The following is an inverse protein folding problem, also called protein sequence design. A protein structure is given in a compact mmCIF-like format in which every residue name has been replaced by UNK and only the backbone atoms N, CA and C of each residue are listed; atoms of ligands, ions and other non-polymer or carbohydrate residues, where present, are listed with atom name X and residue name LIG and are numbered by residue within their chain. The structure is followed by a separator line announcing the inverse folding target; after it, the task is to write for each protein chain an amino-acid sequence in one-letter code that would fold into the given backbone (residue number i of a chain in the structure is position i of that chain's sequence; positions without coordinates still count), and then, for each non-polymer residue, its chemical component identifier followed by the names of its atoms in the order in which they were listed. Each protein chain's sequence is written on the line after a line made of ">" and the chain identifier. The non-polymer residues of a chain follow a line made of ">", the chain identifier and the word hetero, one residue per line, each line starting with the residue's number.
data_IF_073576432158
#
_entry.id   IF_073576432158
#
_cell.length_a   1.000
_cell.length_b   1.000
_cell.length_c   1.000
_cell.angle_alpha   90.00
_cell.angle_beta   90.00
_cell.angle_gamma   90.00
#
_symmetry.space_group_name_H-M   'P 1'
#
loop_
_entity.id
_entity.type
_entity.pdbx_description
1 polymer ?
#
# COMPACT_ATOMS: atom_id res chain seq x y z
N UNK A 1 2.55 15.46 6.59
CA UNK A 1 4.37 15.54 6.44
C UNK A 1 4.40 15.93 7.65
N UNK A 2 5.71 15.46 7.88
CA UNK A 2 6.67 15.82 9.14
C UNK A 2 7.86 16.90 8.69
N UNK A 3 7.67 17.66 9.79
CA UNK A 3 9.30 18.63 9.62
C UNK A 3 10.29 18.39 10.85
N UNK A 4 11.57 18.25 10.30
CA UNK A 4 12.53 18.08 11.25
C UNK A 4 12.96 19.55 11.15
N UNK A 5 13.10 18.97 12.74
CA UNK A 5 14.16 20.83 13.50
C UNK A 5 15.27 20.13 14.52
N UNK A 6 16.57 20.84 14.69
CA UNK A 6 17.46 20.36 15.28
C UNK A 6 17.32 21.28 16.62
N UNK A 7 17.54 20.83 17.95
CA UNK A 7 17.38 21.44 18.81
C UNK A 7 19.34 20.83 19.74
N UNK A 8 19.65 21.53 20.06
CA UNK A 8 21.00 21.80 20.38
C UNK A 8 21.37 21.26 21.80
N UNK A 9 20.20 21.38 22.46
CA UNK A 9 20.39 21.91 24.06
C UNK A 9 20.00 20.08 24.65
N UNK A 10 19.51 19.31 23.80
CA UNK A 10 18.86 17.76 24.06
C UNK A 10 19.89 16.99 23.59
N UNK A 11 19.37 15.56 24.31
CA UNK A 11 20.26 14.47 23.93
C UNK A 11 20.28 13.97 22.62
N UNK A 12 19.04 13.80 22.07
CA UNK A 12 18.34 13.33 20.92
C UNK A 12 17.97 15.19 20.19
N UNK A 13 19.26 15.46 19.12
CA UNK A 13 18.64 16.85 18.72
C UNK A 13 18.15 17.05 17.63
N UNK A 14 17.74 15.69 16.92
CA UNK A 14 16.91 15.82 16.23
C UNK A 14 15.57 15.96 16.56
N UNK A 15 14.27 16.63 16.40
CA UNK A 15 13.12 16.91 16.51
C UNK A 15 12.01 16.66 15.26
N UNK A 16 11.02 15.46 15.21
CA UNK A 16 10.21 15.47 13.91
C UNK A 16 8.78 16.13 14.60
N UNK A 17 8.23 16.98 13.80
CA UNK A 17 6.71 17.51 14.13
C UNK A 17 6.31 17.28 13.01
N UNK A 18 4.91 16.88 13.21
CA UNK A 18 3.71 16.51 12.40
C UNK A 18 3.25 18.12 12.20
N UNK A 19 3.27 18.43 10.38
CA UNK A 19 2.30 19.39 10.02
C UNK A 19 0.88 20.07 10.22
N UNK A 20 0.41 18.60 10.45
CA UNK A 20 -1.09 19.15 10.37
C UNK A 20 -1.11 19.10 11.72
N UNK A 21 -2.18 20.50 12.31
CA UNK A 21 -2.00 20.96 13.63
C UNK A 21 -2.97 20.44 14.09
N UNK A 22 -3.94 19.53 13.78
CA UNK A 22 -4.83 18.80 14.46
C UNK A 22 -4.08 16.80 15.00
N UNK A 23 -3.28 16.99 15.08
CA UNK A 23 -2.18 16.05 14.82
C UNK A 23 -1.53 15.56 16.24
N UNK A 24 -0.85 17.01 16.28
CA UNK A 24 0.05 17.65 17.11
C UNK A 24 1.30 16.32 17.63
N UNK A 25 1.86 15.51 16.64
CA UNK A 25 2.68 14.54 16.77
C UNK A 25 3.75 14.72 16.93
N UNK A 26 5.02 15.06 18.25
CA UNK A 26 6.37 15.55 17.95
C UNK A 26 6.95 14.11 18.86
N UNK A 27 7.64 13.84 17.75
CA UNK A 27 9.00 12.70 17.87
C UNK A 27 10.39 13.31 18.27
N UNK A 28 11.38 12.54 19.21
CA UNK A 28 12.32 12.80 18.95
C UNK A 28 13.75 11.37 18.70
N UNK A 29 13.66 11.21 17.38
CA UNK A 29 14.87 10.14 16.93
C UNK A 29 15.80 11.12 16.04
N UNK A 30 16.79 9.88 16.34
CA UNK A 30 18.09 10.66 15.34
C UNK A 30 18.11 10.61 13.87
N UNK A 31 18.29 11.05 13.34
CA UNK A 31 18.90 10.48 11.57
C UNK A 31 19.29 9.47 12.22
N UNK A 32 20.16 9.03 12.19
CA UNK A 32 21.11 7.50 12.59
C UNK A 32 20.00 6.69 12.45
N UNK A 33 19.30 6.26 13.92
CA UNK A 33 18.37 5.61 13.73
C UNK A 33 16.94 5.62 13.40
N UNK A 34 16.49 6.40 12.81
CA UNK A 34 15.59 6.25 11.97
C UNK A 34 16.03 5.83 10.65
N UNK A 35 17.25 5.97 9.93
CA UNK A 35 17.82 5.46 8.91
C UNK A 35 18.27 3.64 9.07
N UNK A 36 18.93 3.45 10.72
CA UNK A 36 19.25 2.16 10.58
C UNK A 36 17.47 1.31 10.64
N UNK A 37 16.61 1.98 10.94
CA UNK A 37 15.33 1.68 11.38
C UNK A 37 14.74 1.08 10.11
N UNK A 38 14.57 1.71 8.80
CA UNK A 38 14.53 1.55 7.63
C UNK A 38 15.09 0.83 7.23
N UNK A 39 16.26 0.81 7.58
CA UNK A 39 16.86 -0.21 6.63
C UNK A 39 16.44 -1.76 7.02
N UNK A 40 15.95 -1.98 8.31
CA UNK A 40 15.96 -2.90 8.81
C UNK A 40 14.38 -3.35 7.88
N UNK A 41 13.63 -2.42 7.81
CA UNK A 41 12.24 -2.72 7.44
C UNK A 41 12.46 -3.10 6.16
N UNK A 42 13.13 -2.48 4.99
CA UNK A 42 13.58 -2.85 3.94
C UNK A 42 14.22 -4.02 3.60
N UNK A 43 15.48 -4.27 4.72
CA UNK A 43 15.29 -6.01 4.27
C UNK A 43 14.62 -6.82 5.07
N UNK A 44 13.41 -6.53 5.77
CA UNK A 44 12.88 -7.94 6.53
C UNK A 44 11.91 -7.99 5.01
N UNK A 45 11.31 -6.51 4.37
CA UNK A 45 10.60 -6.93 2.94
C UNK A 45 11.20 -7.80 2.29
N UNK A 46 12.62 -7.51 1.78
CA UNK A 46 13.66 -8.23 0.80
C UNK A 46 13.74 -9.74 1.07
N UNK A 47 13.85 -9.82 2.22
CA UNK A 47 13.61 -11.34 3.01
C UNK A 47 11.92 -11.88 3.00
N UNK A 48 11.36 -11.48 3.32
CA UNK A 48 9.80 -11.58 3.18
C UNK A 48 9.00 -11.25 2.34
N UNK A 49 8.80 -10.98 0.91
CA UNK A 49 8.27 -10.43 0.39
C UNK A 49 6.42 -10.59 0.16
N UNK A 50 5.99 -11.29 1.06
CA UNK A 50 4.84 -11.26 1.21
C UNK A 50 4.23 -10.24 2.12
N UNK A 51 5.12 -9.53 2.49
CA UNK A 51 4.75 -8.50 3.42
C UNK A 51 4.43 -6.96 2.50
N UNK A 52 4.68 -7.51 0.73
CA UNK A 52 4.16 -6.71 -0.13
C UNK A 52 2.37 -6.47 -0.38
N UNK A 53 2.17 -7.83 0.18
CA UNK A 53 0.57 -8.21 -0.74
C UNK A 53 0.27 -7.53 0.83
N UNK A 54 -0.87 -6.57 -0.17
CA UNK A 54 -2.24 -6.36 0.75
C UNK A 54 -3.06 -7.33 1.64
N UNK A 55 -3.25 -7.22 2.95
CA UNK A 55 -4.02 -8.17 3.82
C UNK A 55 -5.55 -8.48 3.37
N UNK A 56 -6.13 -9.11 3.55
CA UNK A 56 -7.33 -9.72 2.72
C UNK A 56 -8.02 -9.26 3.26
N UNK A 57 -8.31 -8.59 4.39
CA UNK A 57 -9.22 -7.78 5.02
C UNK A 57 -10.00 -6.66 3.84
N UNK A 58 -9.42 -6.04 2.76
CA UNK A 58 -9.57 -5.31 2.24
C UNK A 58 -10.08 -6.02 0.36
N UNK A 59 -10.05 -7.28 0.33
CA UNK A 59 -10.32 -8.18 -0.60
C UNK A 59 -11.75 -8.30 -0.57
N UNK A 60 -12.59 -7.43 -0.22
CA UNK A 60 -13.98 -7.82 -0.29
C UNK A 60 -13.95 -7.66 -1.80
N UNK A 61 -14.45 -8.67 -2.72
CA UNK A 61 -14.56 -8.82 -4.47
C UNK A 61 -16.25 -8.93 -3.90
N UNK A 62 -17.06 -7.66 -2.98
CA UNK A 62 -17.97 -7.40 -3.43
C UNK A 62 -18.31 -6.82 -4.78
N UNK A 63 -19.13 -7.78 -5.48
CA UNK A 63 -19.40 -7.36 -7.35
C UNK A 63 -20.13 -6.38 -7.20
N UNK A 64 -20.26 -5.07 -7.57
CA UNK A 64 -20.87 -3.90 -7.38
C UNK A 64 -21.69 -4.10 -8.09
N UNK A 65 -22.88 -3.53 -7.05
CA UNK A 65 -24.66 -3.65 -7.60
C UNK A 65 -24.98 -3.11 -8.72
N UNK A 66 -24.29 -2.54 -9.28
CA UNK A 66 -24.56 -1.95 -10.47
C UNK A 66 -24.42 -3.00 -11.54
N UNK A 67 -23.06 -4.08 -11.42
CA UNK A 67 -22.78 -5.46 -12.41
C UNK A 67 -24.00 -6.67 -11.82
N UNK A 68 -24.23 -6.62 -10.63
CA UNK A 68 -25.24 -7.18 -10.30
C UNK A 68 -26.88 -7.47 -11.22
N UNK A 69 -27.15 -5.86 -10.99
CA UNK A 69 -28.15 -5.76 -11.63
C UNK A 69 -28.40 -5.61 -12.89
N UNK A 70 -26.84 -5.48 -13.48
CA UNK A 70 -26.73 -5.87 -15.19
C UNK A 70 -26.87 -7.11 -15.48
N UNK A 71 -26.67 -7.98 -14.40
CA UNK A 71 -26.41 -9.56 -14.72
C UNK A 71 -27.80 -10.26 -14.48
N UNK A 72 -28.60 -9.57 -13.68
CA UNK A 72 -30.17 -10.12 -13.50
C UNK A 72 -30.78 -9.43 -15.02
N UNK A 73 -30.64 -8.30 -15.85
CA UNK A 73 -30.93 -7.94 -16.97
C UNK A 73 -30.82 -8.51 -17.71
N UNK A 74 -29.33 -9.08 -18.33
CA UNK A 74 -29.37 -10.15 -18.95
C UNK A 74 -30.04 -11.34 -18.84
N UNK A 75 -30.39 -11.73 -17.44
CA UNK A 75 -30.72 -13.32 -17.69
C UNK A 75 -32.54 -13.21 -17.86
N UNK A 76 -33.16 -12.24 -17.09
CA UNK A 76 -34.30 -11.74 -17.76
C UNK A 76 -34.31 -11.54 -19.37
N UNK A 77 -33.67 -11.22 -19.85
CA UNK A 77 -33.58 -10.86 -21.29
C UNK A 77 -33.34 -12.24 -22.28
N UNK A 78 -32.53 -12.85 -21.79
CA UNK A 78 -32.52 -13.95 -22.15
C UNK A 78 -33.53 -15.50 -21.98
N UNK A 79 -34.20 -14.94 -20.96
CA UNK A 79 -35.38 -15.97 -20.55
C UNK A 79 -36.61 -14.99 -21.86
N UNK A 80 -36.28 -13.86 -21.95
CA UNK A 80 -38.04 -13.61 -23.17
C UNK A 80 -37.89 -14.30 -24.39
N UNK A 81 -39.06 -14.58 -25.04
CA UNK A 81 -39.08 -15.11 -26.62
C UNK A 81 -38.58 -13.98 -26.96
N UNK A 82 -38.89 -12.64 -27.11
CA UNK A 82 -38.42 -11.55 -27.74
C UNK A 82 -37.68 -10.94 -27.61
N UNK A 83 -36.97 -11.38 -26.97
CA UNK A 83 -35.17 -10.58 -25.92
C UNK A 83 -34.64 -10.52 -27.08
N UNK A 84 -33.62 -9.24 -27.05
CA UNK A 84 -33.20 -8.85 -27.79
C UNK A 84 -31.24 -9.42 -28.03
N UNK A 85 -31.05 -9.93 -28.71
CA UNK A 85 -29.22 -10.25 -28.62
C UNK A 85 -28.28 -9.29 -28.46
N UNK A 86 -28.76 -8.01 -29.51
CA UNK A 86 -27.71 -6.87 -29.02
C UNK A 86 -27.90 -6.35 -28.00
N UNK A 87 -28.87 -6.14 -27.33
CA UNK A 87 -28.82 -5.84 -26.03
C UNK A 87 -28.38 -6.36 -25.22
N UNK A 88 -28.56 -7.65 -25.27
CA UNK A 88 -27.49 -8.51 -24.35
C UNK A 88 -25.81 -7.80 -24.61
N UNK A 89 -24.93 -8.39 -26.18
CA UNK A 89 -24.19 -7.67 -26.38
C UNK A 89 -23.99 -6.35 -25.59
N UNK A 90 -24.48 -5.29 -25.89
CA UNK A 90 -24.33 -4.13 -25.15
C UNK A 90 -24.37 -4.26 -23.62
N UNK A 91 -24.75 -5.08 -22.71
CA UNK A 91 -25.12 -4.95 -21.40
C UNK A 91 -23.93 -5.87 -20.86
N UNK A 92 -23.61 -6.92 -21.73
CA UNK A 92 -21.98 -7.78 -21.21
C UNK A 92 -21.23 -6.89 -21.66
N UNK A 93 -20.46 -6.06 -22.64
CA UNK A 93 -19.84 -4.79 -23.06
C UNK A 93 -19.78 -4.01 -21.86
N UNK A 94 -20.49 -3.81 -21.18
CA UNK A 94 -21.17 -2.72 -20.38
C UNK A 94 -20.20 -2.90 -18.78
N UNK A 95 -21.12 -4.30 -18.58
CA UNK A 95 -20.33 -5.06 -17.54
C UNK A 95 -18.88 -5.70 -17.71
N UNK A 96 -18.13 -5.88 -18.84
CA UNK A 96 -16.58 -6.32 -18.97
C UNK A 96 -16.29 -4.78 -18.44
N UNK A 97 -16.36 -3.30 -19.41
CA UNK A 97 -16.19 -1.88 -18.72
C UNK A 97 -15.88 -2.06 -17.49
N UNK A 98 -17.12 -2.36 -16.81
CA UNK A 98 -16.90 -2.12 -15.50
C UNK A 98 -16.50 -2.81 -14.39
N UNK A 99 -16.21 -4.21 -14.71
CA UNK A 99 -15.51 -4.57 -14.19
C UNK A 99 -13.66 -4.23 -14.66
N UNK A 100 -13.33 -3.92 -15.95
CA UNK A 100 -12.07 -3.40 -16.26
C UNK A 100 -11.99 -2.37 -15.17
N UNK A 101 -12.66 -1.41 -15.35
CA UNK A 101 -12.05 -0.27 -14.55
C UNK A 101 -12.31 -0.50 -13.03
N UNK A 102 -13.19 -1.32 -12.35
CA UNK A 102 -13.03 -1.44 -10.72
C UNK A 102 -11.77 -3.10 -10.80
N UNK A 103 -11.01 -3.28 -11.96
CA UNK A 103 -10.46 -4.36 -11.68
C UNK A 103 -8.80 -3.24 -11.08
N UNK A 104 -8.16 -3.95 -10.16
CA UNK A 104 -7.07 -3.84 -9.15
C UNK A 104 -5.81 -4.22 -10.53
N UNK A 105 -5.87 -3.92 -11.67
CA UNK A 105 -4.89 -4.43 -12.79
C UNK A 105 -3.17 -3.63 -12.54
N UNK A 106 -3.19 -2.34 -11.83
CA UNK A 106 -2.80 -1.54 -11.76
C UNK A 106 -1.74 -1.74 -10.38
N UNK A 107 -2.52 -2.21 -9.74
CA UNK A 107 -1.87 -2.79 -8.17
C UNK A 107 -1.92 -4.09 -8.49
N UNK A 108 -2.13 -4.92 -9.06
CA UNK A 108 -1.77 -6.75 -9.21
C UNK A 108 -0.17 -6.32 -9.77
N UNK A 109 -0.13 -5.30 -10.83
CA UNK A 109 1.29 -5.76 -11.56
C UNK A 109 1.70 -4.68 -10.65
N UNK A 110 2.23 -3.65 -10.20
CA UNK A 110 3.37 -2.91 -9.37
C UNK A 110 3.36 -4.25 -8.12
N UNK A 111 2.35 -5.08 -7.32
CA UNK A 111 2.90 -6.01 -6.74
C UNK A 111 4.04 -6.80 -7.02
N UNK A 112 3.33 -7.38 -8.61
CA UNK A 112 4.58 -8.37 -8.95
C UNK A 112 5.60 -8.11 -9.69
N UNK A 113 5.82 -6.69 -10.32
CA UNK A 113 7.09 -5.78 -9.77
C UNK A 113 7.65 -5.72 -9.07
N UNK A 114 7.36 -5.65 -7.72
CA UNK A 114 8.14 -5.40 -6.78
C UNK A 114 8.52 -6.46 -6.10
N UNK A 115 8.17 -7.29 -5.91
CA UNK A 115 8.48 -8.96 -5.64
C UNK A 115 9.56 -9.62 -6.70
N UNK A 116 9.50 -9.32 -7.96
CA UNK A 116 10.31 -9.71 -8.94
C UNK A 116 11.55 -8.75 -8.11
N UNK A 117 11.51 -7.53 -7.99
CA UNK A 117 12.24 -6.21 -7.61
C UNK A 117 12.89 -7.43 -6.31
N UNK A 118 12.02 -7.69 -5.38
CA UNK A 118 13.13 -8.10 -3.99
C UNK A 118 13.47 -9.63 -4.39
N UNK A 119 13.32 -10.65 -5.36
CA UNK A 119 14.44 -11.26 -5.65
C UNK A 119 15.58 -11.00 -5.93
N UNK A 120 15.67 -9.89 -6.79
CA UNK A 120 17.47 -9.62 -6.94
C UNK A 120 17.96 -9.01 -6.17
N UNK A 121 17.33 -8.20 -4.96
CA UNK A 121 17.86 -7.43 -3.94
C UNK A 121 18.38 -8.62 -2.87
N UNK A 122 19.43 -7.97 -2.17
CA UNK A 122 20.36 -8.62 -1.17
C UNK A 122 20.10 -7.69 0.11
N UNK A 123 19.80 -8.09 1.56
CA UNK A 123 20.02 -7.48 2.59
C UNK A 123 21.37 -6.62 2.63
N UNK A 124 21.28 -5.63 3.53
CA UNK A 124 21.96 -4.48 3.12
C UNK A 124 22.34 -4.13 4.94
N UNK A 125 23.34 -3.93 4.98
CA UNK A 125 23.90 -3.42 6.29
C UNK A 125 23.60 -1.42 6.72
N UNK A 126 23.71 -0.84 5.65
CA UNK A 126 24.01 0.03 5.31
C UNK A 126 22.57 0.83 3.93
N UNK A 127 22.04 1.69 4.76
CA UNK A 127 21.18 2.28 3.62
C UNK A 127 20.74 2.92 2.29
N UNK A 128 20.36 1.87 1.57
CA UNK A 128 20.32 1.98 -0.35
C UNK A 128 19.28 2.79 -0.43
N UNK A 129 19.19 3.96 -0.85
CA UNK A 129 18.16 4.95 -1.64
C UNK A 129 17.84 4.38 -2.61
N UNK A 130 18.53 3.58 -3.55
CA UNK A 130 17.82 3.09 -4.71
C UNK A 130 16.85 1.54 -4.10
N UNK A 131 17.08 1.16 -3.14
CA UNK A 131 15.99 -0.29 -2.73
C UNK A 131 14.88 0.75 -1.92
N UNK A 132 15.07 1.84 -1.09
CA UNK A 132 14.26 2.76 -0.81
C UNK A 132 13.43 3.31 -1.50
N UNK A 133 13.57 4.06 -2.92
CA UNK A 133 12.93 4.50 -4.26
C UNK A 133 12.06 3.29 -4.36
N UNK A 134 12.55 2.40 -5.14
CA UNK A 134 12.05 1.53 -5.69
C UNK A 134 10.91 1.08 -5.11
N UNK A 135 11.14 0.47 -3.63
CA UNK A 135 9.95 -0.21 -2.75
C UNK A 135 8.89 0.47 -1.93
N UNK A 136 9.49 1.77 -1.19
CA UNK A 136 8.94 2.35 -0.71
C UNK A 136 8.37 4.20 -1.36
N UNK A 137 7.01 4.35 -0.64
CA UNK A 137 6.37 5.26 -0.68
C UNK A 137 6.58 6.40 0.45
N UNK A 138 6.13 6.10 1.36
CA UNK A 138 6.66 7.28 2.29
C UNK A 138 7.23 6.11 3.88
N UNK A 139 7.45 6.76 4.64
CA UNK A 139 8.31 6.67 6.15
C UNK A 139 6.90 6.98 6.90
N UNK A 140 6.30 6.57 7.98
CA UNK A 140 5.30 6.77 9.11
C UNK A 140 6.80 6.93 10.25
N UNK A 141 6.52 8.02 11.56
CA UNK A 141 6.94 7.70 12.58
C UNK A 141 5.18 7.71 13.44
N UNK A 142 5.15 7.04 14.14
CA UNK A 142 4.66 7.01 15.51
C UNK A 142 4.85 8.10 16.76
N UNK A 143 3.87 8.32 17.51
CA UNK A 143 3.90 9.37 18.76
C UNK A 143 4.37 8.80 19.43
N UNK A 144 5.14 6.93 19.78
CA UNK A 144 5.94 6.19 20.37
C UNK A 144 7.14 6.23 19.82
N UNK A 145 7.50 6.82 18.63
CA UNK A 145 8.38 6.79 18.13
C UNK A 145 8.89 5.14 17.23
N UNK A 146 7.78 4.18 17.20
CA UNK A 146 7.57 3.36 15.99
C UNK A 146 7.85 3.68 14.60
N UNK A 147 8.59 3.12 13.80
CA UNK A 147 9.34 3.63 12.37
C UNK A 147 8.00 2.28 11.95
N UNK A 148 7.84 3.20 10.85
CA UNK A 148 6.66 2.13 9.73
C UNK A 148 7.32 2.67 8.06
N UNK A 149 7.31 1.74 7.47
CA UNK A 149 7.19 2.13 5.60
C UNK A 149 5.83 2.03 4.93
N UNK A 150 5.23 2.55 4.37
CA UNK A 150 4.46 2.38 3.17
C UNK A 150 5.05 2.12 1.88
N UNK A 151 4.69 0.85 1.44
CA UNK A 151 5.60 0.37 0.33
C UNK A 151 4.46 0.90 -1.13
N UNK A 152 5.04 0.61 -2.21
CA UNK A 152 4.75 1.18 -3.25
C UNK A 152 3.05 0.04 -4.16
N UNK A 153 3.61 -0.82 -3.06
CA UNK A 153 1.94 -1.46 -2.98
C UNK A 153 1.05 -1.37 -2.34
N UNK A 154 1.09 -0.52 -1.76
CA UNK A 154 0.16 0.05 -0.69
C UNK A 154 0.05 -0.45 0.65
N UNK A 155 0.79 -1.63 0.96
CA UNK A 155 0.72 -2.15 2.56
C UNK A 155 2.14 -1.02 3.34
N UNK A 156 1.62 -1.83 4.32
CA UNK A 156 2.20 -0.95 5.76
C UNK A 156 3.35 -1.84 6.20
N UNK A 157 4.16 -1.94 6.35
CA UNK A 157 5.24 -2.91 7.42
C UNK A 157 5.92 -1.79 8.84
N UNK A 158 5.36 -2.36 9.71
CA UNK A 158 6.02 -1.61 11.42
C UNK A 158 6.84 -2.30 11.79
N UNK A 159 7.61 -1.65 12.17
CA UNK A 159 8.44 -2.47 13.40
C UNK A 159 7.68 -3.57 14.31
N UNK A 160 8.26 -4.62 14.81
CA UNK A 160 7.65 -5.06 15.82
C UNK A 160 8.08 -4.59 16.78
N UNK A 161 6.60 -4.13 17.41
CA UNK A 161 6.67 -4.06 19.44
C UNK A 161 7.67 -5.23 19.89
N UNK A 162 8.70 -4.27 20.54
CA UNK A 162 10.14 -5.17 21.27
C UNK A 162 8.68 -5.27 22.54
N UNK A 163 7.85 -6.12 22.94
CA UNK A 163 7.62 -5.88 24.22
C UNK A 163 8.62 -6.29 25.33
N UNK A 164 8.41 -5.17 25.88
CA UNK A 164 9.65 -5.12 27.09
C UNK A 164 9.41 -5.60 28.32
#
# INVERSE_FOLDING_TARGET
>A
PMTRTLQSSCKIKERWTCTNPECGCRVRISDSVLIEKITMLINRIIENSALLEPREEHRKKDTPPSIQHMTEEIMAEAASPAGSEQLILDRIREIAKERYRNSNIEKELALRIAKRQTEYMKAQNDFSRDYFQSLISYVTIGSDGTVGVRTKTDTTVKEDKQDG
#
